data_IF_031051044728
#
_entry.id   IF_031051044728
#
_cell.length_a   1.000
_cell.length_b   1.000
_cell.length_c   1.000
_cell.angle_alpha   90.00
_cell.angle_beta   90.00
_cell.angle_gamma   90.00
#
_symmetry.space_group_name_H-M   'P 1'
#
loop_
_entity.id
_entity.type
_entity.pdbx_description
1 polymer ?
#
# COMPACT_ATOMS: atom_id res chain seq x y z
N UNK A 1 10.45 32.12 -2.15
CA UNK A 1 10.44 31.79 -3.40
C UNK A 1 10.32 30.42 -3.95
N UNK A 2 9.22 29.52 -3.85
CA UNK A 2 9.21 28.04 -4.05
C UNK A 2 8.97 28.00 -5.49
N UNK A 3 10.06 26.92 -5.52
CA UNK A 3 9.90 26.15 -7.39
C UNK A 3 9.44 25.67 -7.32
N UNK A 4 8.05 25.73 -7.71
CA UNK A 4 7.13 24.68 -8.51
C UNK A 4 7.73 24.30 -9.35
N UNK A 5 8.70 22.74 -9.31
CA UNK A 5 9.67 22.52 -10.47
C UNK A 5 8.40 21.62 -11.25
N UNK A 6 7.43 22.41 -12.50
CA UNK A 6 6.61 21.55 -13.11
C UNK A 6 7.91 20.54 -13.98
N UNK A 7 8.04 18.98 -13.87
CA UNK A 7 8.27 18.52 -14.79
C UNK A 7 7.56 17.88 -15.56
N UNK A 8 7.77 17.50 -16.92
CA UNK A 8 6.89 17.12 -17.66
C UNK A 8 6.98 15.62 -17.84
N UNK A 9 8.48 14.96 -17.38
CA UNK A 9 8.50 13.17 -17.80
C UNK A 9 9.48 13.02 -16.83
N UNK A 10 9.15 11.95 -16.29
CA UNK A 10 10.08 11.38 -14.94
C UNK A 10 10.69 9.77 -15.40
N UNK A 11 11.78 9.57 -15.83
CA UNK A 11 12.09 7.92 -16.67
C UNK A 11 13.07 7.09 -15.58
N UNK A 12 12.69 6.12 -15.04
CA UNK A 12 13.57 5.55 -13.87
C UNK A 12 13.58 4.40 -15.55
N UNK A 13 15.18 3.83 -15.40
CA UNK A 13 16.12 3.05 -15.95
C UNK A 13 16.46 2.00 -15.40
N UNK A 14 16.39 0.78 -15.63
CA UNK A 14 17.21 -0.77 -15.36
C UNK A 14 18.25 -0.39 -15.99
N UNK A 15 19.01 -1.40 -15.43
CA UNK A 15 20.30 -1.37 -16.01
C UNK A 15 20.71 -2.95 -16.04
N UNK A 16 21.50 -4.07 -16.82
CA UNK A 16 22.05 -4.82 -16.82
C UNK A 16 23.33 -4.72 -17.20
N UNK A 17 23.93 -4.40 -16.46
CA UNK A 17 25.78 -4.15 -16.89
C UNK A 17 25.63 -2.57 -17.26
N UNK A 18 25.91 -2.42 -18.10
CA UNK A 18 25.79 -1.24 -18.63
C UNK A 18 24.52 -1.13 -20.26
N UNK A 19 24.19 -2.08 -20.04
CA UNK A 19 22.97 -1.81 -21.13
C UNK A 19 21.56 -1.94 -20.71
N UNK A 20 20.23 -1.42 -21.15
CA UNK A 20 19.59 -0.46 -20.53
C UNK A 20 18.75 -1.94 -20.84
N UNK A 21 18.32 -2.36 -19.52
CA UNK A 21 17.10 -3.51 -19.63
C UNK A 21 15.44 -3.46 -19.98
N UNK A 22 15.61 -2.04 -18.93
CA UNK A 22 14.14 -1.50 -19.24
C UNK A 22 13.94 0.12 -18.75
N UNK A 23 12.85 0.60 -19.24
CA UNK A 23 12.67 1.92 -19.17
C UNK A 23 10.65 2.12 -18.93
N UNK A 24 10.66 3.04 -17.74
CA UNK A 24 9.90 3.02 -17.09
C UNK A 24 9.60 4.59 -16.91
N UNK A 25 8.49 5.39 -17.37
CA UNK A 25 7.61 6.53 -17.27
C UNK A 25 7.23 6.38 -15.97
N UNK A 26 7.54 7.58 -15.20
CA UNK A 26 6.87 7.62 -13.56
C UNK A 26 5.85 9.06 -13.80
N UNK A 27 4.74 8.60 -12.61
CA UNK A 27 3.64 9.61 -12.64
C UNK A 27 4.07 10.01 -11.08
N UNK A 28 4.25 11.16 -10.77
CA UNK A 28 4.64 11.66 -9.42
C UNK A 28 3.83 12.50 -9.24
N UNK A 29 3.14 12.94 -8.34
CA UNK A 29 2.72 13.87 -7.32
C UNK A 29 3.31 14.13 -5.87
N UNK A 30 3.58 15.16 -5.56
CA UNK A 30 4.06 15.49 -4.44
C UNK A 30 3.27 16.82 -3.18
N UNK A 31 2.35 16.81 -2.41
CA UNK A 31 2.54 17.94 -1.66
C UNK A 31 2.68 17.97 -0.63
N UNK A 32 2.67 19.23 0.22
CA UNK A 32 2.65 19.82 1.13
C UNK A 32 1.31 19.78 2.00
N UNK A 33 1.11 19.44 3.31
CA UNK A 33 -0.08 19.68 3.97
C UNK A 33 -0.88 20.75 3.75
N UNK A 34 -0.74 22.20 3.39
CA UNK A 34 -0.92 23.22 2.88
C UNK A 34 -1.23 23.40 1.90
N UNK A 35 -0.90 22.22 0.77
CA UNK A 35 -1.41 22.09 -0.61
C UNK A 35 -0.55 22.75 -1.49
N UNK A 36 0.67 22.88 -1.16
CA UNK A 36 1.57 23.08 -2.11
C UNK A 36 2.05 22.22 -2.89
N UNK A 37 2.67 22.47 -4.21
CA UNK A 37 2.72 21.73 -4.92
C UNK A 37 4.27 21.09 -5.00
N UNK A 38 5.09 20.23 -4.53
CA UNK A 38 6.23 20.44 -4.58
C UNK A 38 6.87 19.50 -6.26
N UNK A 39 6.38 18.86 -6.60
CA UNK A 39 6.84 17.93 -7.34
C UNK A 39 5.08 17.76 -8.36
N UNK A 40 5.17 17.77 -9.53
CA UNK A 40 3.94 17.37 -10.53
C UNK A 40 4.51 16.50 -11.60
N UNK A 41 4.06 15.60 -12.29
CA UNK A 41 4.96 15.33 -13.70
C UNK A 41 3.27 15.41 -14.47
N UNK A 42 2.66 16.19 -13.99
CA UNK A 42 1.06 16.51 -14.91
C UNK A 42 0.53 15.56 -14.97
N UNK A 43 0.48 14.12 -14.01
CA UNK A 43 -0.43 13.19 -14.20
C UNK A 43 -1.34 12.98 -12.93
N UNK A 44 -1.23 13.73 -12.34
CA UNK A 44 -2.02 13.75 -11.04
C UNK A 44 -3.76 13.56 -10.79
N UNK A 45 -4.61 13.81 -12.34
CA UNK A 45 -5.82 13.31 -12.35
C UNK A 45 -5.95 11.97 -12.95
N UNK A 46 -4.94 11.24 -13.36
CA UNK A 46 -4.98 10.21 -14.09
C UNK A 46 -5.42 9.24 -12.91
N UNK A 47 -6.23 8.31 -13.34
CA UNK A 47 -6.60 7.04 -12.54
C UNK A 47 -5.65 6.17 -12.67
N UNK A 48 -5.22 5.34 -11.39
CA UNK A 48 -4.13 4.58 -11.37
C UNK A 48 -5.05 2.97 -10.05
N UNK A 49 -4.67 1.57 -10.91
CA UNK A 49 -4.45 0.71 -9.76
C UNK A 49 -3.63 0.82 -8.67
N UNK A 50 -3.59 1.64 -7.47
CA UNK A 50 -2.81 0.95 -6.21
C UNK A 50 -2.23 0.10 -5.85
N UNK A 51 -3.02 -1.23 -6.49
CA UNK A 51 -2.71 -2.23 -5.77
C UNK A 51 -2.43 -2.45 -4.25
N UNK A 52 -1.32 -3.29 -4.10
CA UNK A 52 -0.81 -3.67 -2.74
C UNK A 52 -0.17 -2.25 -2.04
N UNK A 53 0.01 -1.55 -2.80
CA UNK A 53 0.66 -0.05 -2.05
C UNK A 53 -1.05 0.58 -0.75
N UNK A 54 -1.60 0.79 -1.26
CA UNK A 54 -3.29 1.27 -0.63
C UNK A 54 -3.43 0.27 1.33
N UNK A 55 -2.51 -0.87 0.87
CA UNK A 55 -3.49 -1.41 1.94
C UNK A 55 -2.77 -0.97 3.20
N UNK A 56 -1.49 -0.01 4.20
CA UNK A 56 -1.46 0.55 5.20
C UNK A 56 -2.69 1.78 5.09
N UNK A 57 -2.72 2.33 4.06
CA UNK A 57 -3.90 3.05 4.49
C UNK A 57 -5.60 2.49 4.78
N UNK A 58 -5.74 1.20 4.10
CA UNK A 58 -6.63 0.10 4.18
C UNK A 58 -6.70 -0.25 5.67
N UNK A 59 -5.53 -0.04 6.16
CA UNK A 59 -5.23 -0.85 7.71
C UNK A 59 -5.58 0.35 8.50
N UNK A 60 -5.58 1.75 8.34
CA UNK A 60 -5.73 2.94 9.07
C UNK A 60 -6.99 2.79 10.22
N UNK A 61 -8.14 2.58 9.72
CA UNK A 61 -9.65 2.30 10.42
C UNK A 61 -9.28 1.23 11.45
N UNK A 62 -9.09 0.25 10.95
CA UNK A 62 -8.63 -0.95 11.35
C UNK A 62 -7.85 -1.19 13.31
N UNK A 63 -6.85 -0.06 12.54
CA UNK A 63 -5.79 0.48 13.87
C UNK A 63 -6.48 1.02 14.27
N UNK A 64 -7.18 2.08 14.42
CA UNK A 64 -8.51 3.21 15.17
C UNK A 64 -9.37 2.39 15.63
N UNK A 65 -9.86 1.46 15.69
CA UNK A 65 -11.19 0.37 16.43
C UNK A 65 -10.17 -0.46 17.13
N UNK A 66 -9.04 -0.22 17.39
CA UNK A 66 -8.07 -0.86 18.77
C UNK A 66 -8.27 -2.08 18.99
N UNK A 67 -8.05 -2.99 17.97
CA UNK A 67 -8.43 -4.14 17.96
C UNK A 67 -7.87 -4.93 18.60
N UNK A 68 -6.46 -4.72 19.24
CA UNK A 68 -5.34 -5.24 19.93
C UNK A 68 -6.27 -5.32 21.33
N UNK A 69 -7.13 -4.42 22.09
CA UNK A 69 -7.87 -4.40 23.34
C UNK A 69 -8.85 -4.92 23.14
N UNK A 70 -9.78 -5.31 21.95
CA UNK A 70 -11.04 -6.04 22.14
C UNK A 70 -11.11 -7.05 21.12
N UNK A 71 -10.00 -6.83 20.75
CA UNK A 71 -9.87 -9.35 20.18
C UNK A 71 -8.54 -9.72 20.52
N UNK A 72 -7.94 -9.16 21.65
CA UNK A 72 -6.18 -9.58 21.58
C UNK A 72 -5.49 -9.77 20.56
N UNK A 73 -5.28 -8.76 19.54
CA UNK A 73 -4.63 -9.33 17.87
C UNK A 73 -2.95 -8.76 18.59
N UNK A 74 -2.50 -9.64 17.91
CA UNK A 74 -1.16 -9.27 18.15
C UNK A 74 -0.98 -8.27 16.59
N UNK A 75 0.88 -7.60 17.06
CA UNK A 75 1.58 -7.32 15.86
C UNK A 75 1.74 -7.87 14.76
N UNK A 76 1.90 -9.41 14.35
CA UNK A 76 1.63 -10.10 13.45
C UNK A 76 0.43 -9.81 12.57
N UNK A 77 -1.15 -9.71 13.14
CA UNK A 77 -1.94 -9.85 12.37
C UNK A 77 -2.03 -8.27 12.27
N UNK A 78 -1.39 -7.40 12.86
CA UNK A 78 -1.27 -6.39 12.37
C UNK A 78 -0.51 -6.21 10.78
N UNK A 79 0.46 -6.74 10.71
CA UNK A 79 1.68 -6.82 10.08
C UNK A 79 0.91 -7.62 8.70
N UNK A 80 0.05 -8.78 9.03
CA UNK A 80 -0.73 -9.49 7.84
C UNK A 80 -1.75 -8.87 7.36
N UNK A 81 -2.24 -7.69 7.93
CA UNK A 81 -3.71 -7.19 8.04
C UNK A 81 -2.86 -5.88 6.17
N UNK A 82 -1.48 -5.50 6.84
CA UNK A 82 -0.97 -4.65 5.68
C UNK A 82 0.26 -5.21 4.41
N UNK A 83 0.21 -6.67 4.49
CA UNK A 83 1.18 -7.01 3.48
C UNK A 83 0.66 -7.61 2.56
N UNK A 84 1.59 -7.93 1.49
CA UNK A 84 1.02 -8.90 0.52
C UNK A 84 2.11 -10.32 0.59
N UNK A 85 0.92 -11.39 0.53
CA UNK A 85 1.76 -12.53 0.89
C UNK A 85 1.39 -13.68 -0.34
N UNK A 86 1.59 -14.84 -0.38
CA UNK A 86 1.55 -15.91 -1.44
C UNK A 86 1.03 -16.96 -0.52
N UNK A 87 0.48 -16.79 0.47
CA UNK A 87 -0.47 -17.81 1.26
C UNK A 87 0.71 -19.16 2.32
N UNK A 88 1.62 -18.51 2.41
CA UNK A 88 2.72 -19.62 2.89
C UNK A 88 1.91 -19.97 4.32
N UNK A 89 1.97 -21.01 5.19
CA UNK A 89 1.58 -21.86 5.82
C UNK A 89 1.67 -20.86 7.23
N UNK A 90 2.82 -20.22 7.59
CA UNK A 90 2.25 -19.26 8.64
C UNK A 90 1.83 -18.42 8.07
N UNK A 91 1.31 -17.51 7.22
CA UNK A 91 0.34 -16.79 7.18
C UNK A 91 -1.13 -17.41 7.27
N UNK A 92 -0.73 -17.91 6.46
CA UNK A 92 -2.67 -19.15 6.49
C UNK A 92 -3.03 -19.13 7.90
N UNK A 93 -1.65 -19.64 9.08
CA UNK A 93 -2.04 -20.18 10.23
C UNK A 93 -2.85 -18.49 11.12
N UNK A 94 -1.74 -17.84 10.48
CA UNK A 94 -2.13 -16.68 11.45
C UNK A 94 -3.50 -15.75 11.35
N UNK A 95 -3.87 -16.02 9.88
CA UNK A 95 -5.76 -15.70 9.32
C UNK A 95 -6.30 -16.58 10.31
N UNK A 96 -5.95 -17.86 9.94
CA UNK A 96 -7.06 -18.88 11.12
C UNK A 96 -7.32 -18.45 12.24
N UNK A 97 -5.82 -17.71 12.83
CA UNK A 97 -6.07 -17.44 14.39
C UNK A 97 -6.82 -16.00 14.60
N UNK A 98 -6.88 -15.17 13.59
CA UNK A 98 -7.34 -13.97 13.21
C UNK A 98 -8.61 -14.03 13.39
N UNK A 99 -9.32 -14.77 12.15
CA UNK A 99 -10.91 -15.12 11.94
C UNK A 99 -11.81 -15.90 13.26
N UNK A 100 -10.69 -16.81 13.67
CA UNK A 100 -11.08 -17.58 15.19
C UNK A 100 -11.42 -16.50 16.22
N UNK A 101 -10.44 -15.48 16.05
CA UNK A 101 -10.53 -14.57 17.54
C UNK A 101 -11.35 -13.70 17.23
N UNK A 102 -12.04 -13.42 16.34
CA UNK A 102 -12.93 -12.54 16.14
C UNK A 102 -14.29 -12.64 15.49
N UNK A 103 -14.76 -14.34 15.67
CA UNK A 103 -15.65 -15.60 15.63
C UNK A 103 -16.38 -14.94 13.96
N UNK A 104 -15.66 -14.41 13.56
CA UNK A 104 -16.33 -14.41 11.86
C UNK A 104 -15.70 -15.92 10.67
N UNK A 105 -17.30 -16.19 10.22
CA UNK A 105 -16.81 -17.73 9.63
C UNK A 105 -16.49 -17.00 7.98
N UNK A 106 -15.58 -18.38 7.68
CA UNK A 106 -14.08 -17.88 6.59
C UNK A 106 -15.55 -17.85 5.46
N UNK A 107 -16.56 -18.07 4.64
CA UNK A 107 -17.23 -17.87 4.44
C UNK A 107 -17.52 -16.51 4.10
N UNK A 108 -17.53 -15.72 4.86
CA UNK A 108 -17.83 -14.07 5.11
C UNK A 108 -16.83 -13.34 4.53
N UNK A 109 -15.57 -14.29 4.06
CA UNK A 109 -14.40 -13.32 3.35
C UNK A 109 -14.78 -13.76 1.73
N UNK A 110 -14.91 -12.66 1.34
CA UNK A 110 -15.79 -12.11 -0.14
C UNK A 110 -14.05 -12.01 -0.90
N UNK A 111 -13.37 -13.01 -1.22
CA UNK A 111 -12.21 -12.27 -2.71
C UNK A 111 -12.93 -12.40 -3.80
N UNK A 112 -12.52 -11.23 -4.64
CA UNK A 112 -13.22 -11.54 -5.65
C UNK A 112 -12.09 -12.79 -6.77
#
# INVERSE_FOLDING_TARGET
>A
MFYNKQVNTVITQFYRGRIIESSHDIKAFISRLNGDVLLDTNNQNDLIYPRSSIKIFQAIPFIQTNPSKHYNLNSKILALACSSHRGENYHIKELQNWIKKIRISRKKLKCG
#
